data_IF_094428245066
#
_entry.id   IF_094428245066
#
_cell.length_a   1.000
_cell.length_b   1.000
_cell.length_c   1.000
_cell.angle_alpha   90.00
_cell.angle_beta   90.00
_cell.angle_gamma   90.00
#
_symmetry.space_group_name_H-M   'P 1'
#
loop_
_entity.id
_entity.type
_entity.pdbx_description
1 polymer ?
#
# COMPACT_ATOMS: atom_id res chain seq x y z
N UNK A 1 -11.54 8.21 10.75
CA UNK A 1 -10.30 7.75 10.17
C UNK A 1 -10.40 6.76 9.55
N UNK A 2 -10.13 6.35 8.30
CA UNK A 2 -9.94 5.45 7.37
C UNK A 2 -8.57 4.48 7.89
N UNK A 3 -8.92 3.26 7.75
CA UNK A 3 -7.86 2.25 8.27
C UNK A 3 -7.91 1.38 6.43
N UNK A 4 -6.32 1.64 6.41
CA UNK A 4 -6.41 0.68 5.19
C UNK A 4 -4.85 -0.71 5.67
N UNK A 5 -5.01 -1.68 5.46
CA UNK A 5 -4.29 -2.61 5.41
C UNK A 5 -3.71 -3.02 4.46
N UNK A 6 -2.17 -3.91 4.58
CA UNK A 6 -2.02 -4.43 3.23
C UNK A 6 -1.76 -5.06 3.78
N UNK A 7 -2.46 -6.67 2.55
CA UNK A 7 -2.52 -7.99 2.49
C UNK A 7 -1.88 -8.81 1.15
N UNK A 8 -1.10 -9.86 1.52
CA UNK A 8 -0.63 -10.50 0.30
C UNK A 8 -1.30 -11.65 0.09
N UNK A 9 -2.36 -12.29 0.91
CA UNK A 9 -3.00 -13.48 0.56
C UNK A 9 -4.34 -12.87 1.14
N UNK A 10 -5.57 -13.67 0.60
CA UNK A 10 -7.04 -13.65 0.93
C UNK A 10 -7.33 -13.74 2.37
N UNK A 11 -6.60 -15.44 2.79
CA UNK A 11 -6.23 -14.90 4.57
C UNK A 11 -6.17 -13.94 5.32
N UNK A 12 -5.13 -13.00 5.12
CA UNK A 12 -4.99 -11.74 5.95
C UNK A 12 -5.93 -10.15 5.19
N UNK A 13 -6.53 -10.99 3.99
CA UNK A 13 -7.87 -9.57 3.72
C UNK A 13 -9.12 -10.31 4.60
N UNK A 14 -9.17 -11.87 4.86
CA UNK A 14 -10.41 -11.93 5.54
C UNK A 14 -10.07 -11.16 6.82
N UNK A 15 -8.93 -11.73 7.55
CA UNK A 15 -8.43 -11.18 8.66
C UNK A 15 -8.62 -9.66 8.94
N UNK A 16 -8.38 -9.01 8.11
CA UNK A 16 -8.28 -7.08 8.06
C UNK A 16 -9.94 -6.90 7.77
N UNK A 17 -10.75 -7.74 7.69
CA UNK A 17 -11.95 -7.24 8.06
C UNK A 17 -12.45 -7.94 9.20
N UNK A 18 -12.05 -8.87 9.67
CA UNK A 18 -12.28 -9.39 10.96
C UNK A 18 -12.22 -7.91 12.09
N UNK A 19 -11.00 -7.43 11.29
CA UNK A 19 -10.32 -6.40 12.19
C UNK A 19 -11.14 -5.01 12.08
N UNK A 20 -12.27 -5.11 11.28
CA UNK A 20 -12.62 -3.81 10.97
C UNK A 20 -11.64 -2.61 10.20
N UNK A 21 -10.60 -3.25 9.30
CA UNK A 21 -10.51 -2.46 8.13
C UNK A 21 -11.64 -1.85 7.34
N UNK A 22 -11.02 -1.09 6.86
CA UNK A 22 -12.52 0.02 5.75
C UNK A 22 -12.02 -0.30 4.31
N UNK A 23 -10.68 -0.40 3.88
CA UNK A 23 -9.68 -0.96 2.77
C UNK A 23 -8.52 -1.72 2.98
N UNK A 24 -8.46 -2.11 2.05
CA UNK A 24 -6.92 -3.02 1.69
C UNK A 24 -6.28 -2.72 0.53
N UNK A 25 -5.12 -2.86 0.75
CA UNK A 25 -4.36 -2.51 -0.50
C UNK A 25 -4.18 -4.46 -0.56
N UNK A 26 -3.92 -4.80 -1.63
CA UNK A 26 -3.83 -6.15 -2.18
C UNK A 26 -2.57 -6.71 -3.00
N UNK A 27 -1.47 -6.55 -2.54
CA UNK A 27 -0.16 -6.99 -3.35
C UNK A 27 0.11 -8.31 -2.85
N UNK A 28 1.18 -8.79 -3.60
CA UNK A 28 2.28 -9.80 -3.39
C UNK A 28 3.40 -9.46 -3.48
N UNK A 29 4.38 -10.72 -3.22
CA UNK A 29 5.98 -10.58 -3.01
C UNK A 29 6.25 -9.80 -1.73
N UNK A 30 6.14 -10.00 -0.69
CA UNK A 30 6.29 -8.77 0.60
C UNK A 30 7.55 -8.17 1.15
N UNK A 31 8.61 -9.48 0.42
CA UNK A 31 10.10 -8.87 0.35
C UNK A 31 10.50 -8.12 -0.54
N UNK A 32 10.12 -8.08 -1.54
CA UNK A 32 9.74 -6.48 -2.17
C UNK A 32 9.20 -5.21 -2.43
N UNK A 33 8.68 -5.16 -1.07
CA UNK A 33 7.85 -4.09 -0.52
C UNK A 33 6.26 -3.94 -1.49
N UNK A 34 6.11 -5.27 -2.00
CA UNK A 34 4.43 -4.98 -3.03
C UNK A 34 5.09 -5.18 -4.51
N UNK A 35 4.47 -6.05 -5.03
CA UNK A 35 4.24 -6.27 -6.25
C UNK A 35 2.74 -6.78 -6.88
N UNK A 36 2.38 -6.06 -8.07
CA UNK A 36 0.45 -6.48 -8.77
C UNK A 36 0.50 -8.06 -8.36
N UNK A 37 -0.47 -8.40 -7.46
CA UNK A 37 -0.92 -9.70 -7.35
C UNK A 37 -1.40 -10.90 -8.79
N UNK A 38 -1.55 -11.42 -8.90
CA UNK A 38 -2.25 -12.33 -9.48
C UNK A 38 -3.72 -12.42 -9.99
N UNK A 39 -4.23 -11.96 -11.10
CA UNK A 39 -5.39 -12.28 -11.44
C UNK A 39 -6.57 -13.11 -10.62
N UNK A 40 -6.16 -14.12 -10.39
CA UNK A 40 -6.76 -15.21 -9.47
C UNK A 40 -7.03 -14.72 -8.09
N UNK A 41 -5.87 -14.07 -7.37
CA UNK A 41 -6.14 -13.71 -6.33
C UNK A 41 -6.55 -12.68 -6.07
N UNK A 42 -6.63 -11.04 -7.09
CA UNK A 42 -7.68 -10.33 -6.82
C UNK A 42 -9.10 -10.57 -7.28
N UNK A 43 -9.71 -12.05 -7.79
CA UNK A 43 -10.58 -11.93 -8.05
C UNK A 43 -11.21 -12.67 -6.94
N UNK A 44 -10.53 -13.80 -6.44
CA UNK A 44 -11.06 -14.52 -4.83
C UNK A 44 -10.81 -13.48 -3.77
N UNK A 45 -10.10 -12.58 -4.18
CA UNK A 45 -10.09 -11.10 -2.51
C UNK A 45 -11.51 -10.64 -2.94
N UNK A 46 -11.55 -9.94 -4.23
CA UNK A 46 -13.01 -9.26 -4.43
C UNK A 46 -14.43 -9.97 -4.28
N UNK A 47 -14.26 -11.33 -4.22
CA UNK A 47 -15.53 -12.23 -3.96
C UNK A 47 -15.92 -12.07 -2.67
N UNK A 48 -14.99 -12.56 -1.84
CA UNK A 48 -15.16 -12.79 -0.34
C UNK A 48 -14.75 -11.76 0.90
N UNK A 49 -14.39 -10.87 0.37
CA UNK A 49 -14.64 -9.08 1.05
C UNK A 49 -15.70 -8.33 0.92
N UNK A 50 -15.99 -7.45 1.85
CA UNK A 50 -17.05 -6.29 1.24
C UNK A 50 -16.60 -4.63 1.59
N UNK A 51 -15.07 -4.71 2.10
CA UNK A 51 -14.89 -3.83 2.25
C UNK A 51 -13.53 -3.16 0.89
N UNK A 52 -13.64 -1.89 0.86
CA UNK A 52 -12.75 -1.60 -0.61
C UNK A 52 -11.63 -2.28 -0.58
N UNK A 53 -11.41 -2.79 -1.92
CA UNK A 53 -10.17 -3.60 -2.31
C UNK A 53 -8.93 -2.79 -3.50
N UNK A 54 -8.40 -2.30 -3.21
CA UNK A 54 -7.17 -1.46 -3.86
C UNK A 54 -6.29 -2.42 -4.21
N UNK A 55 -5.53 -2.69 -5.38
CA UNK A 55 -4.65 -3.44 -6.13
C UNK A 55 -3.58 -2.94 -6.18
N UNK A 56 -2.32 -3.17 -6.01
CA UNK A 56 -1.20 -2.85 -6.42
C UNK A 56 -0.38 -3.25 -7.72
N UNK A 57 -0.14 -2.03 -8.30
CA UNK A 57 0.13 -1.96 -9.86
C UNK A 57 1.83 -1.91 -10.22
N UNK A 58 2.86 -2.25 -9.44
CA UNK A 58 3.89 -2.91 -9.72
C UNK A 58 4.54 -4.06 -10.23
N UNK A 59 5.38 -4.55 -11.60
CA UNK A 59 5.57 -5.01 -12.07
C UNK A 59 6.76 -5.73 -11.75
N UNK A 60 7.38 -5.02 -10.90
CA UNK A 60 8.46 -5.79 -9.96
C UNK A 60 9.15 -4.46 -8.66
N UNK A 61 9.82 -5.73 -7.90
CA UNK A 61 10.60 -5.13 -6.76
C UNK A 61 11.68 -3.59 -7.27
N UNK A 62 12.37 -3.08 -6.81
CA UNK A 62 13.46 -2.10 -6.91
C UNK A 62 13.11 -0.94 -7.07
N UNK A 63 13.36 -0.25 -7.91
CA UNK A 63 13.05 1.29 -8.41
C UNK A 63 11.49 1.39 -9.29
N UNK A 64 11.14 2.56 -9.51
CA UNK A 64 9.94 3.06 -10.10
C UNK A 64 10.35 3.63 -11.56
N UNK A 65 11.39 3.35 -12.09
CA UNK A 65 11.82 4.12 -13.68
C UNK A 65 11.80 2.84 -14.47
N UNK A 66 10.22 2.61 -14.45
CA UNK A 66 10.24 1.88 -16.12
C UNK A 66 10.17 1.55 -17.21
N UNK A 67 10.61 0.97 -17.73
CA UNK A 67 10.65 0.38 -19.15
C UNK A 67 9.66 0.77 -20.17
N UNK A 68 9.45 0.35 -21.57
CA UNK A 68 8.46 0.50 -21.97
C UNK A 68 7.81 -0.78 -22.24
N UNK A 69 7.86 -1.98 -21.71
CA UNK A 69 7.62 -2.81 -21.12
C UNK A 69 6.86 -3.15 -20.49
N UNK A 70 7.57 -2.75 -19.24
CA UNK A 70 6.85 -3.08 -17.77
C UNK A 70 5.29 -1.84 -17.63
N UNK A 71 5.52 -0.77 -18.40
CA UNK A 71 4.63 0.53 -18.51
C UNK A 71 3.69 -0.51 -19.49
N UNK A 72 3.42 -1.00 -20.45
CA UNK A 72 2.64 -2.22 -21.00
C UNK A 72 2.14 -2.88 -20.09
N UNK A 73 3.19 -3.52 -19.59
CA UNK A 73 2.06 -4.33 -18.46
C UNK A 73 1.05 -3.81 -17.00
N UNK A 74 1.75 -2.34 -16.72
CA UNK A 74 1.14 -2.04 -15.36
C UNK A 74 -0.02 -1.33 -16.18
N UNK A 75 -0.67 -1.20 -17.73
CA UNK A 75 -1.54 -0.97 -18.38
C UNK A 75 -2.58 -2.51 -18.04
N UNK A 76 -2.25 -3.51 -18.60
CA UNK A 76 -2.70 -4.57 -18.96
C UNK A 76 -3.42 -4.93 -17.56
N UNK A 77 -2.47 -4.83 -16.53
CA UNK A 77 -2.84 -5.44 -15.30
C UNK A 77 -4.46 -4.46 -14.61
N UNK A 78 -4.15 -2.78 -14.77
CA UNK A 78 -5.33 -1.92 -14.88
C UNK A 78 -6.86 -2.49 -15.39
N UNK A 79 -6.21 -2.74 -16.73
CA UNK A 79 -7.54 -3.60 -17.33
C UNK A 79 -8.20 -4.73 -16.62
N UNK A 80 -7.27 -5.59 -16.30
CA UNK A 80 -7.96 -6.69 -15.22
C UNK A 80 -8.58 -6.07 -14.15
N UNK A 81 -7.60 -5.23 -13.16
CA UNK A 81 -8.68 -4.88 -11.93
C UNK A 81 -9.97 -3.97 -12.32
N UNK A 82 -10.08 -3.40 -13.62
CA UNK A 82 -11.06 -2.53 -14.24
C UNK A 82 -12.46 -3.55 -14.23
N UNK A 83 -12.10 -5.16 -14.65
CA UNK A 83 -13.15 -5.98 -15.05
C UNK A 83 -13.79 -6.97 -14.17
N UNK A 84 -12.62 -6.59 -12.73
CA UNK A 84 -12.84 -7.32 -11.55
C UNK A 84 -13.55 -6.55 -10.48
N UNK A 85 -14.05 -5.40 -11.50
CA UNK A 85 -14.82 -4.08 -10.25
C UNK A 85 -14.18 -3.94 -9.12
N UNK A 86 -12.81 -4.02 -8.87
CA UNK A 86 -11.70 -3.80 -7.87
C UNK A 86 -12.31 -2.21 -7.26
N UNK A 87 -12.16 -1.59 -6.15
CA UNK A 87 -12.60 0.36 -5.93
C UNK A 87 -11.51 0.96 -6.14
N UNK A 88 -10.07 0.42 -6.50
CA UNK A 88 -8.85 1.24 -6.42
C UNK A 88 -7.79 0.22 -7.22
N UNK A 89 -6.59 1.24 -7.44
CA UNK A 89 -5.08 1.01 -8.01
C UNK A 89 -4.22 1.36 -7.41
N UNK A 90 -3.42 0.92 -6.85
CA UNK A 90 -2.13 1.74 -6.19
C UNK A 90 -0.78 1.58 -7.26
N UNK A 91 -0.24 2.73 -7.65
CA UNK A 91 0.96 2.84 -8.85
C UNK A 91 1.54 3.86 -8.25
N UNK A 92 3.13 4.06 -9.00
CA UNK A 92 3.65 5.25 -8.98
C UNK A 92 5.00 4.98 -9.95
N UNK A 93 5.36 5.80 -10.49
CA UNK A 93 6.34 6.09 -11.79
C UNK A 93 6.86 7.36 -11.63
N UNK A 94 8.39 7.04 -11.23
CA UNK A 94 9.38 8.59 -11.74
C UNK A 94 10.37 8.44 -12.81
N UNK A 95 11.06 9.64 -13.10
CA UNK A 95 12.28 9.42 -13.84
C UNK A 95 13.00 9.72 -13.36
N UNK A 96 14.29 8.97 -13.92
CA UNK A 96 15.84 9.44 -13.27
C UNK A 96 16.14 9.90 -12.66
N UNK A 97 15.76 11.36 -12.66
CA UNK A 97 16.18 12.20 -11.87
C UNK A 97 15.36 12.81 -10.65
N UNK A 98 14.80 11.63 -10.35
CA UNK A 98 13.71 11.71 -9.10
C UNK A 98 12.17 12.14 -9.07
N UNK A 99 12.00 13.20 -10.42
CA UNK A 99 10.88 13.74 -10.28
C UNK A 99 9.92 12.41 -10.89
N UNK A 100 8.32 12.79 -10.37
CA UNK A 100 6.73 12.08 -11.43
C UNK A 100 7.24 11.95 -12.48
N UNK A 101 6.62 10.85 -12.97
CA UNK A 101 6.91 10.62 -14.71
C UNK A 101 5.14 11.12 -14.83
N UNK A 102 5.12 12.05 -14.99
CA UNK A 102 3.37 12.83 -15.18
C UNK A 102 2.85 12.01 -16.19
N UNK A 103 3.39 11.92 -17.30
CA UNK A 103 3.19 11.71 -18.77
C UNK A 103 2.51 10.24 -18.20
N UNK A 104 3.44 9.34 -17.63
CA UNK A 104 3.03 7.79 -18.06
C UNK A 104 1.91 7.84 -16.23
N UNK A 105 2.33 8.37 -15.78
CA UNK A 105 1.02 8.67 -14.14
C UNK A 105 -0.39 8.61 -14.59
N UNK A 106 -0.60 10.15 -15.64
CA UNK A 106 -1.50 10.68 -16.33
C UNK A 106 -2.34 9.77 -17.24
N UNK A 107 -1.23 8.85 -17.63
CA UNK A 107 -2.36 7.84 -18.90
C UNK A 107 -2.61 6.48 -17.97
N UNK A 108 -1.27 6.27 -16.75
CA UNK A 108 -2.69 5.43 -16.16
C UNK A 108 -3.71 5.52 -15.32
N UNK A 109 -3.51 6.70 -14.61
CA UNK A 109 -4.82 7.30 -13.67
C UNK A 109 -5.90 7.54 -14.87
N UNK A 110 -5.95 8.01 -16.01
CA UNK A 110 -6.92 8.09 -16.68
C UNK A 110 -7.78 6.80 -17.78
N UNK A 111 -6.62 5.83 -17.66
CA UNK A 111 -7.01 4.49 -17.94
C UNK A 111 -7.66 3.66 -17.03
N UNK A 112 -7.09 3.89 -15.56
CA UNK A 112 -7.75 3.24 -14.29
C UNK A 112 -9.49 3.81 -13.97
N UNK A 113 -10.01 5.05 -14.64
CA UNK A 113 -11.40 5.68 -14.35
C UNK A 113 -12.11 4.46 -14.80
N UNK A 114 -13.31 4.51 -14.28
CA UNK A 114 -13.85 5.63 -12.77
C UNK A 114 -12.92 5.07 -11.61
N UNK A 115 -12.33 4.11 -11.40
CA UNK A 115 -11.43 3.52 -10.02
C UNK A 115 -10.79 4.67 -9.77
N UNK A 116 -10.41 4.53 -8.26
CA UNK A 116 -9.60 5.73 -7.49
C UNK A 116 -8.22 5.19 -7.40
N UNK A 117 -7.39 6.20 -7.18
CA UNK A 117 -5.49 5.58 -7.75
C UNK A 117 -5.10 6.53 -6.61
N UNK A 118 -3.88 5.57 -5.79
CA UNK A 118 -3.41 5.85 -4.63
C UNK A 118 -1.88 6.02 -5.07
N UNK A 119 -0.82 7.12 -5.17
CA UNK A 119 0.08 7.19 -5.25
C UNK A 119 0.98 6.40 -4.41
N UNK A 120 1.36 5.12 -4.68
CA UNK A 120 2.58 4.85 -3.32
C UNK A 120 3.73 5.52 -3.22
N UNK A 121 4.53 4.85 -1.77
CA UNK A 121 5.51 4.76 -1.85
C UNK A 121 6.56 5.57 -2.52
N UNK A 122 6.31 5.34 -3.59
CA UNK A 122 7.54 5.72 -5.01
C UNK A 122 7.82 7.48 -4.66
N UNK A 123 6.55 8.04 -4.13
CA UNK A 123 6.61 9.61 -3.48
C UNK A 123 7.71 9.38 -2.47
N UNK A 124 8.06 9.00 -1.60
CA UNK A 124 9.23 8.53 -0.96
C UNK A 124 10.16 9.02 -1.46
N UNK A 125 10.76 8.55 -2.56
CA UNK A 125 11.81 8.57 -3.42
C UNK A 125 12.08 9.70 -4.47
N UNK A 126 10.89 10.63 -4.12
CA UNK A 126 11.13 11.64 -5.16
C UNK A 126 12.33 12.94 -4.84
N UNK A 127 12.70 13.48 -5.33
CA UNK A 127 13.56 14.42 -5.05
C UNK A 127 13.07 15.89 -4.05
N UNK A 128 12.18 16.26 -4.69
CA UNK A 128 10.97 17.25 -4.00
C UNK A 128 9.89 16.90 -3.49
N UNK A 129 9.75 16.58 -1.98
CA UNK A 129 8.46 15.96 -1.57
C UNK A 129 7.22 17.55 -1.87
N UNK A 130 7.64 18.67 -2.19
CA UNK A 130 6.17 19.59 -2.50
C UNK A 130 5.83 19.73 -3.79
N UNK A 131 6.91 19.62 -4.60
CA UNK A 131 6.49 19.46 -5.89
C UNK A 131 5.76 18.59 -6.16
N UNK A 132 6.61 16.81 -6.03
CA UNK A 132 5.97 16.06 -6.11
C UNK A 132 4.62 15.96 -5.89
N UNK A 133 3.87 16.67 -4.85
CA UNK A 133 2.87 16.85 -3.98
C UNK A 133 1.75 17.32 -5.27
N UNK A 134 2.17 18.82 -5.68
CA UNK A 134 1.56 19.48 -6.51
C UNK A 134 1.65 18.99 -8.36
N UNK A 135 2.49 17.71 -8.33
CA UNK A 135 2.74 16.88 -9.60
C UNK A 135 1.85 16.17 -9.50
N UNK A 136 1.20 15.59 -8.50
CA UNK A 136 0.52 14.19 -7.90
C UNK A 136 -0.95 14.78 -8.03
N UNK A 137 -1.46 15.85 -7.73
CA UNK A 137 -2.60 16.49 -7.61
C UNK A 137 -3.01 16.98 -9.22
N UNK A 138 -1.95 17.28 -9.86
CA UNK A 138 -2.03 17.51 -11.48
C UNK A 138 -3.05 16.72 -12.23
N UNK A 139 -1.82 15.26 -12.10
CA UNK A 139 -2.02 13.96 -12.99
C UNK A 139 -3.43 13.23 -12.14
N UNK A 140 -3.97 14.26 -11.32
CA UNK A 140 -5.11 13.43 -10.47
C UNK A 140 -4.84 12.21 -9.84
N UNK A 141 -4.30 12.27 -8.95
CA UNK A 141 -3.87 11.12 -7.83
C UNK A 141 -5.48 11.58 -6.67
N UNK A 142 -5.78 10.20 -6.14
CA UNK A 142 -6.91 10.74 -5.16
C UNK A 142 -6.27 10.60 -3.83
N UNK A 143 -5.00 9.96 -3.53
CA UNK A 143 -4.04 9.75 -2.59
C UNK A 143 -2.46 9.68 -3.04
N UNK A 144 -2.21 9.98 -1.65
CA UNK A 144 -0.26 9.50 -1.16
C UNK A 144 -0.21 8.21 0.02
N UNK A 145 0.01 7.98 -0.49
CA UNK A 145 1.27 6.52 0.59
C UNK A 145 2.37 7.06 0.87
N UNK A 146 2.81 7.63 1.99
CA UNK A 146 4.02 8.33 2.52
C UNK A 146 4.57 8.04 3.74
N UNK A 147 6.02 7.83 3.67
CA UNK A 147 6.08 7.77 5.54
C UNK A 147 7.29 9.02 5.35
N UNK A 148 7.10 10.28 4.95
CA UNK A 148 7.60 11.71 5.19
C UNK A 148 8.75 11.50 4.43
N UNK A 149 9.27 11.25 3.79
CA UNK A 149 10.59 10.88 3.01
C UNK A 149 11.41 10.00 3.91
N UNK A 150 11.20 9.43 5.27
CA UNK A 150 11.89 8.95 6.10
C UNK A 150 11.97 7.45 5.96
N UNK A 151 12.61 6.48 7.11
CA UNK A 151 12.58 5.06 6.84
C UNK A 151 10.97 4.75 8.07
N UNK A 152 10.54 5.44 8.77
CA UNK A 152 8.98 5.25 9.14
C UNK A 152 8.36 6.95 8.98
N UNK A 153 6.90 6.57 8.48
CA UNK A 153 6.13 7.53 9.19
C UNK A 153 6.16 8.82 10.34
N UNK A 154 6.57 7.80 11.57
CA UNK A 154 6.48 8.72 12.94
C UNK A 154 7.94 9.75 12.29
N UNK A 155 8.77 9.14 12.03
CA UNK A 155 10.30 10.06 11.72
C UNK A 155 10.16 10.69 10.77
N UNK A 156 9.25 10.91 9.73
CA UNK A 156 8.95 11.53 8.78
C UNK A 156 7.25 12.53 8.95
N UNK A 157 6.77 12.47 10.29
CA UNK A 157 5.51 12.95 10.44
C UNK A 157 5.55 14.69 10.70
N UNK A 158 6.79 15.26 10.69
CA UNK A 158 6.86 16.83 10.37
C UNK A 158 6.75 17.08 8.91
N UNK A 159 7.20 16.09 7.86
CA UNK A 159 6.88 16.61 6.45
C UNK A 159 5.49 15.97 6.28
N UNK A 160 5.36 14.94 6.88
CA UNK A 160 3.81 15.01 6.56
C UNK A 160 2.54 16.20 6.85
N UNK A 161 2.93 16.40 8.12
CA UNK A 161 2.45 17.88 8.34
C UNK A 161 2.01 18.94 7.29
N UNK A 162 3.24 19.07 6.82
CA UNK A 162 3.53 19.91 5.79
C UNK A 162 3.03 19.50 4.60
N UNK A 163 2.81 18.32 4.07
CA UNK A 163 2.14 17.64 3.12
C UNK A 163 0.57 18.20 3.11
N UNK A 164 0.29 17.45 4.40
CA UNK A 164 -1.28 17.85 4.64
C UNK A 164 -1.87 18.91 4.69
N UNK A 165 -0.95 19.87 5.23
CA UNK A 165 -1.45 21.26 5.21
C UNK A 165 -1.54 22.07 3.43
N UNK A 166 -0.14 21.62 3.28
CA UNK A 166 -0.31 21.95 1.43
C UNK A 166 -1.14 21.38 0.48
N UNK A 167 -1.07 20.42 0.82
CA UNK A 167 -2.36 19.63 0.24
C UNK A 167 -3.99 20.11 0.01
N UNK A 168 -4.39 20.91 1.10
CA UNK A 168 -5.65 21.31 1.70
C UNK A 168 -6.73 20.93 0.84
N UNK A 169 -6.84 19.74 1.53
CA UNK A 169 -7.65 19.01 0.98
C UNK A 169 -7.95 18.24 -0.58
N UNK A 170 -7.12 19.02 -1.71
CA UNK A 170 -7.49 18.56 -2.83
C UNK A 170 -6.54 16.98 -3.03
N UNK A 171 -6.08 16.76 -2.00
CA UNK A 171 -5.48 14.88 -2.23
C UNK A 171 -4.97 14.37 -0.92
N UNK A 172 -5.80 13.10 -0.80
CA UNK A 172 -5.50 12.55 0.78
C UNK A 172 -4.16 12.09 1.05
N UNK A 173 -3.84 12.60 2.35
CA UNK A 173 -2.07 12.46 2.53
C UNK A 173 -1.85 10.61 3.24
N UNK A 174 -1.63 10.00 2.99
CA UNK A 174 -1.82 8.94 4.10
C UNK A 174 -0.46 8.25 4.51
N UNK A 175 -0.25 8.61 5.73
CA UNK A 175 1.22 7.94 6.51
C UNK A 175 1.10 6.24 6.36
N UNK A 176 2.36 5.94 6.13
CA UNK A 176 2.49 4.80 6.33
C UNK A 176 3.69 4.13 6.21
N UNK A 177 4.49 2.71 6.73
CA UNK A 177 5.43 2.20 7.08
C UNK A 177 5.60 2.76 8.65
N UNK A 178 5.62 2.03 9.42
CA UNK A 178 6.16 1.91 11.29
C UNK A 178 5.15 2.47 11.48
N UNK A 179 3.78 2.35 11.01
CA UNK A 179 2.31 2.53 11.89
C UNK A 179 2.02 1.50 12.71
N UNK A 180 1.79 1.36 13.78
CA UNK A 180 1.66 0.52 14.57
C UNK A 180 0.91 1.29 15.91
N UNK A 181 0.33 -0.08 17.37
CA UNK A 181 0.36 0.60 18.51
C UNK A 181 0.60 1.32 19.18
N UNK A 182 2.18 1.50 19.18
CA UNK A 182 2.57 2.52 20.02
C UNK A 182 3.37 3.83 19.13
N UNK A 183 2.96 3.77 18.01
CA UNK A 183 3.33 5.12 16.94
C UNK A 183 1.86 5.99 16.62
N UNK A 184 0.59 5.33 16.48
CA UNK A 184 -0.28 5.75 16.21
C UNK A 184 -0.93 7.09 16.25
N UNK A 185 -1.14 7.02 17.59
CA UNK A 185 -1.83 8.04 18.71
C UNK A 185 -0.65 9.41 18.37
N UNK A 186 0.67 9.30 18.28
CA UNK A 186 2.11 10.57 18.09
C UNK A 186 1.42 10.93 16.97
N UNK A 187 1.47 9.73 15.74
CA UNK A 187 1.31 10.54 14.51
C UNK A 187 0.08 10.86 14.41
N UNK A 188 -1.09 10.66 14.76
CA UNK A 188 -2.25 11.60 14.43
C UNK A 188 -2.66 12.83 14.91
N UNK A 189 -2.21 12.61 16.39
CA UNK A 189 -1.98 14.00 17.15
C UNK A 189 -1.04 15.22 16.46
N UNK A 190 0.23 14.99 16.01
CA UNK A 190 0.93 15.67 14.92
C UNK A 190 0.41 15.70 13.34
N UNK A 191 0.27 15.35 12.60
CA UNK A 191 0.10 15.10 11.54
C UNK A 191 -1.51 15.87 11.06
N UNK A 192 -2.60 15.34 11.73
CA UNK A 192 -4.02 15.61 11.82
C UNK A 192 -4.53 14.81 10.34
N UNK A 193 -3.86 13.56 10.10
CA UNK A 193 -3.83 12.68 9.07
C UNK A 193 -5.31 12.02 9.34
N UNK A 194 -6.24 11.95 8.20
CA UNK A 194 -7.58 11.00 8.82
C UNK A 194 -7.41 9.63 7.83
N UNK A 195 -6.61 9.16 7.44
CA UNK A 195 -6.55 8.11 6.76
C UNK A 195 -5.08 7.49 7.09
N UNK A 196 -4.79 5.93 7.18
CA UNK A 196 -3.58 5.48 7.84
C UNK A 196 -3.57 4.11 6.90
N UNK A 197 -2.19 3.52 6.70
CA UNK A 197 -1.83 2.58 6.24
C UNK A 197 -0.92 1.74 6.77
N UNK A 198 -1.10 0.55 7.39
CA UNK A 198 -0.27 -0.58 8.43
C UNK A 198 -0.36 -2.07 7.73
N UNK A 199 0.49 -2.78 7.89
CA UNK A 199 0.20 -4.34 7.97
C UNK A 199 -0.44 -4.86 8.93
N UNK A 200 -0.01 -4.20 10.33
CA UNK A 200 -0.76 -5.53 11.49
C UNK A 200 -0.25 -7.36 11.21
N UNK A 201 0.66 -7.09 10.58
CA UNK A 201 1.34 -8.49 10.16
C UNK A 201 1.59 -9.24 11.82
N UNK A 202 1.06 -10.73 11.26
CA UNK A 202 1.14 -11.87 11.93
C UNK A 202 1.63 -13.08 11.46
N UNK A 203 1.90 -14.41 12.28
CA UNK A 203 2.71 -15.66 11.67
C UNK A 203 1.87 -16.57 11.96
N UNK A 204 1.24 -17.13 11.47
CA UNK A 204 0.90 -18.78 12.32
C UNK A 204 1.86 -19.97 11.35
N UNK A 205 1.85 -20.99 11.90
CA UNK A 205 2.41 -22.21 12.03
C UNK A 205 2.04 -22.99 10.61
N UNK A 206 2.35 -23.55 9.34
CA UNK A 206 2.10 -24.31 8.60
C UNK A 206 1.79 -25.75 9.21
N UNK A 207 0.47 -26.22 8.39
CA UNK A 207 -0.10 -27.48 8.78
C UNK A 207 0.88 -28.94 7.97
N UNK A 208 1.72 -28.87 7.94
CA UNK A 208 2.96 -29.51 7.94
C UNK A 208 3.31 -30.58 8.32
N UNK A 209 3.11 -31.62 8.79
CA UNK A 209 3.18 -32.57 9.58
C UNK A 209 4.93 -32.88 9.13
N UNK A 210 5.27 -33.65 7.82
CA UNK A 210 7.12 -33.53 7.71
C UNK A 210 7.75 -32.19 6.96
N UNK A 211 9.07 -31.99 7.64
CA UNK A 211 9.72 -30.82 7.17
C UNK A 211 10.98 -31.13 6.67
N UNK A 212 11.46 -30.98 5.67
CA UNK A 212 12.47 -31.66 5.02
C UNK A 212 13.85 -30.61 6.11
N UNK A 213 14.88 -30.97 6.98
CA UNK A 213 15.97 -30.13 7.83
C UNK A 213 16.59 -29.69 6.70
N UNK A 214 17.01 -30.69 5.34
CA UNK A 214 18.04 -30.12 4.45
C UNK A 214 17.79 -28.98 3.78
N UNK A 215 16.86 -28.71 4.16
CA UNK A 215 16.61 -27.14 3.13
C UNK A 215 16.36 -25.93 4.11
N UNK A 216 17.06 -24.88 3.63
CA UNK A 216 17.80 -24.13 5.02
C UNK A 216 16.41 -23.00 4.48
N UNK A 217 16.18 -22.72 3.34
CA UNK A 217 15.20 -21.53 2.63
C UNK A 217 15.24 -21.87 1.36
N UNK A 218 13.97 -21.72 0.70
CA UNK A 218 13.74 -21.56 -0.82
C UNK A 218 13.47 -20.19 -1.33
N UNK A 219 13.69 -18.98 -0.87
CA UNK A 219 13.52 -18.10 -0.95
C UNK A 219 14.77 -16.72 -0.09
N UNK A 220 14.59 -15.62 0.15
CA UNK A 220 15.31 -14.91 0.89
C UNK A 220 15.55 -15.38 2.27
N UNK A 221 14.26 -15.42 2.95
CA UNK A 221 14.43 -15.82 4.73
C UNK A 221 14.74 -17.09 5.19
N UNK A 222 15.31 -17.45 5.71
CA UNK A 222 15.90 -18.86 6.44
C UNK A 222 14.70 -19.62 6.78
N UNK A 223 14.39 -20.39 7.42
CA UNK A 223 13.28 -20.71 7.89
C UNK A 223 11.66 -20.40 7.90
N UNK A 224 10.81 -19.54 7.02
CA UNK A 224 9.93 -18.44 6.22
C UNK A 224 9.43 -20.01 5.88
N UNK A 225 9.39 -21.10 5.19
CA UNK A 225 8.73 -22.16 4.54
C UNK A 225 7.92 -22.59 5.33
N UNK A 226 7.80 -22.43 6.38
CA UNK A 226 6.66 -23.21 7.51
C UNK A 226 5.77 -21.79 7.92
N UNK A 227 6.39 -20.71 7.95
CA UNK A 227 5.21 -19.59 8.38
C UNK A 227 4.65 -18.94 7.59
N UNK A 228 3.25 -18.81 7.95
CA UNK A 228 2.23 -18.43 6.86
C UNK A 228 2.40 -17.24 7.50
N UNK A 229 2.34 -15.92 6.29
CA UNK A 229 2.04 -14.88 6.64
C UNK A 229 0.34 -14.54 7.02
N UNK A 230 -0.03 -13.64 7.80
CA UNK A 230 -1.25 -13.44 8.18
C UNK A 230 -1.33 -11.93 8.83
N UNK A 231 -3.04 -11.44 9.17
CA UNK A 231 -2.92 -10.37 10.00
C UNK A 231 -3.44 -10.63 11.12
N UNK A 232 -3.43 -10.03 12.48
CA UNK A 232 -3.90 -9.96 13.77
C UNK A 232 -5.50 -9.50 13.36
N UNK A 233 -6.34 -9.96 13.58
CA UNK A 233 -7.32 -8.69 13.73
C UNK A 233 -7.36 -7.85 15.00
N UNK A 234 -6.89 -8.26 15.74
CA UNK A 234 -7.42 -7.50 17.35
C UNK A 234 -5.85 -6.67 17.56
N UNK A 235 -5.09 -6.65 16.53
CA UNK A 235 -3.71 -5.53 16.40
C UNK A 235 -4.51 -4.65 15.43
N UNK A 236 -5.63 -4.83 14.67
CA UNK A 236 -6.40 -3.73 13.47
C UNK A 236 -7.29 -2.86 14.32
N UNK A 237 -7.89 -4.04 15.56
CA UNK A 237 -8.77 -3.12 16.05
C UNK A 237 -8.50 -1.84 17.06
N UNK A 238 -6.89 -2.46 17.60
CA UNK A 238 -6.27 -1.88 18.69
C UNK A 238 -5.97 -0.51 18.08
N UNK A 239 -5.29 -0.69 17.03
CA UNK A 239 -4.96 0.14 16.32
C UNK A 239 -6.15 1.71 15.91
N UNK A 240 -6.82 0.66 15.29
CA UNK A 240 -8.19 2.00 15.01
C UNK A 240 -8.52 2.54 16.26
N UNK A 241 -9.21 2.41 17.17
CA UNK A 241 -9.24 2.62 18.25
C UNK A 241 -8.08 3.54 18.94
N UNK A 242 -7.29 3.45 19.01
CA UNK A 242 -6.04 4.28 19.24
C UNK A 242 -5.66 5.50 18.30
N UNK A 243 -6.01 5.67 17.08
CA UNK A 243 -5.83 6.28 16.15
C UNK A 243 -7.05 7.59 16.43
N UNK A 244 -8.24 6.71 16.48
CA UNK A 244 -10.00 7.38 16.10
C UNK A 244 -9.88 8.31 17.88
N UNK A 245 -9.31 7.98 19.00
CA UNK A 245 -8.99 8.47 20.20
C UNK A 245 -7.89 9.61 20.06
N UNK A 246 -6.86 9.78 19.21
CA UNK A 246 -6.12 10.66 19.38
C UNK A 246 -6.13 12.03 17.95
N UNK A 247 -7.85 11.64 17.17
CA UNK A 247 -8.31 12.96 16.58
C UNK A 247 -8.14 14.16 17.29
#
# INVERSE_FOLDING_TARGET
MKIEIVVYNIESALKAQEGGADRIELCDNPGEGGTTPSYAIIESVRQHVSMDVFVMIRPRGGDFHYSSYEFYCMKRDIDQCQRLSVDGVVLGILNADGTLDKKRCKELIDRARPLKVTCHRAFDMTRDPLQALEDCIEVGFDRILTSGHQATAHLGADLIEQLIQHANGRIAIMPGSGVNENTVQVLIKKTKATEIHFSATAFRESAMQYRNPAIASMGSDAGAEFKLRTVDPQRVRLIRQLAETAL
#
